data_IF_796168850306
#
_entry.id   IF_796168850306
#
_cell.length_a   1.000
_cell.length_b   1.000
_cell.length_c   1.000
_cell.angle_alpha   90.00
_cell.angle_beta   90.00
_cell.angle_gamma   90.00
#
_symmetry.space_group_name_H-M   'P 1'
#
loop_
_entity.id
_entity.type
_entity.pdbx_description
1 polymer ?
#
# COMPACT_ATOMS: atom_id res chain seq x y z
N UNK A 1 3.18 -16.37 14.31
CA UNK A 1 2.95 -15.65 12.47
C UNK A 1 1.10 -16.20 12.29
N UNK A 2 0.49 -15.79 12.06
CA UNK A 2 -0.84 -15.99 11.58
C UNK A 2 -1.45 -16.62 9.95
N UNK A 3 -2.52 -17.54 9.59
CA UNK A 3 -2.59 -17.42 8.66
C UNK A 3 -2.81 -16.34 7.80
N UNK A 4 -2.85 -16.22 6.23
CA UNK A 4 -3.10 -15.44 5.59
C UNK A 4 -5.29 -15.18 5.53
N UNK A 5 -5.34 -14.04 5.27
CA UNK A 5 -6.84 -13.90 5.24
C UNK A 5 -6.90 -12.73 3.91
N UNK A 6 -7.39 -13.08 3.36
CA UNK A 6 -7.71 -12.02 1.94
C UNK A 6 -9.01 -11.04 2.16
N UNK A 7 -8.54 -10.15 1.59
CA UNK A 7 -9.66 -9.31 1.39
C UNK A 7 -9.17 -8.47 0.11
N UNK A 8 -10.54 -7.84 0.27
CA UNK A 8 -10.30 -6.17 -1.23
C UNK A 8 -10.24 -5.15 -0.83
N UNK A 9 -8.70 -4.59 -1.60
CA UNK A 9 -8.39 -3.12 -1.21
C UNK A 9 -9.31 -2.14 -1.58
N UNK A 10 -9.32 -1.27 -0.43
CA UNK A 10 -10.14 -0.27 -0.73
C UNK A 10 -9.34 0.63 -1.21
N UNK A 11 -9.94 1.32 -2.13
CA UNK A 11 -9.15 2.26 -3.14
C UNK A 11 -10.31 3.65 -3.10
N UNK A 12 -9.27 5.06 -3.18
CA UNK A 12 -10.17 5.97 -3.30
C UNK A 12 -11.02 5.95 -4.36
N UNK A 13 -10.52 5.77 -5.58
CA UNK A 13 -10.69 5.65 -6.88
C UNK A 13 -10.88 4.77 -7.46
N UNK A 14 -11.99 3.63 -8.23
CA UNK A 14 -12.27 2.36 -9.11
C UNK A 14 -12.28 2.77 -10.51
N UNK A 15 -12.00 4.32 -10.98
CA UNK A 15 -11.89 4.86 -12.42
C UNK A 15 -10.86 3.33 -12.96
N UNK A 16 -11.31 2.98 -13.85
CA UNK A 16 -10.46 1.74 -14.93
C UNK A 16 -9.71 0.55 -14.29
N UNK A 17 -10.05 0.19 -12.61
CA UNK A 17 -9.41 -0.75 -12.30
C UNK A 17 -10.56 -2.31 -12.36
N UNK A 18 -9.54 -2.72 -12.63
CA UNK A 18 -10.62 -3.95 -13.38
C UNK A 18 -10.10 -5.47 -12.39
N UNK A 19 -9.15 -5.18 -11.20
CA UNK A 19 -9.11 -6.16 -10.55
C UNK A 19 -8.66 -5.58 -9.20
N UNK A 20 -8.72 -6.05 -8.15
CA UNK A 20 -8.14 -5.89 -6.82
C UNK A 20 -8.29 -6.82 -5.89
N UNK A 21 -7.15 -7.50 -5.08
CA UNK A 21 -6.77 -8.56 -4.41
C UNK A 21 -5.99 -8.06 -3.20
N UNK A 22 -6.24 -8.31 -2.16
CA UNK A 22 -5.32 -8.20 -0.98
C UNK A 22 -5.48 -9.56 -0.52
N UNK A 23 -4.71 -9.71 0.52
CA UNK A 23 -4.49 -10.45 1.84
C UNK A 23 -3.51 -9.90 3.16
N UNK A 24 -3.99 -10.25 4.08
CA UNK A 24 -3.15 -9.80 5.53
C UNK A 24 -2.81 -10.90 6.41
N UNK A 25 -1.47 -10.69 7.12
CA UNK A 25 -1.43 -11.85 8.55
C UNK A 25 -0.82 -11.25 9.74
N UNK A 26 -1.59 -11.45 10.74
CA UNK A 26 -0.30 -10.90 12.12
C UNK A 26 0.75 -11.91 11.87
N UNK A 27 1.89 -11.01 12.24
CA UNK A 27 3.33 -11.60 12.31
C UNK A 27 4.31 -10.27 13.62
N UNK A 28 3.90 -11.27 15.02
CA UNK A 28 3.96 -10.36 16.14
C UNK A 28 3.01 -9.43 16.35
N UNK A 29 4.46 -8.37 16.36
CA UNK A 29 3.14 -6.92 16.52
C UNK A 29 3.10 -6.05 15.27
N UNK A 30 3.22 -6.42 14.15
CA UNK A 30 3.18 -6.32 12.71
C UNK A 30 2.42 -6.92 11.97
N UNK A 31 1.60 -6.44 10.85
CA UNK A 31 0.60 -6.83 10.28
C UNK A 31 1.38 -7.05 8.50
N UNK A 32 1.39 -7.95 7.95
CA UNK A 32 2.07 -8.16 7.25
C UNK A 32 0.77 -7.77 5.42
N UNK A 33 0.52 -7.35 4.83
CA UNK A 33 -0.24 -6.67 3.84
C UNK A 33 0.59 -7.27 2.41
N UNK A 34 0.23 -7.53 1.56
CA UNK A 34 0.26 -7.95 -0.45
C UNK A 34 -0.62 -7.51 -0.84
N UNK A 35 -1.08 -6.46 -1.80
CA UNK A 35 -1.74 -5.83 -2.82
C UNK A 35 -1.69 -6.27 -3.87
N UNK A 36 -2.39 -6.89 -4.88
CA UNK A 36 -2.26 -6.72 -6.27
C UNK A 36 -3.68 -5.96 -7.23
N UNK A 37 -3.36 -4.65 -7.71
CA UNK A 37 -4.15 -3.82 -8.69
C UNK A 37 -4.14 -3.78 -9.65
N UNK A 38 -4.84 -4.01 -10.44
CA UNK A 38 -4.79 -4.14 -12.08
C UNK A 38 -5.92 -3.63 -12.83
N UNK A 39 -5.65 -2.44 -13.80
CA UNK A 39 -6.29 -1.41 -14.62
C UNK A 39 -6.15 -1.77 -15.95
N UNK A 40 -7.49 -1.16 -16.41
CA UNK A 40 -7.92 -1.38 -18.02
C UNK A 40 -7.96 -0.29 -18.57
N UNK A 41 -7.59 0.93 -17.80
CA UNK A 41 -7.49 2.04 -18.63
C UNK A 41 -7.17 3.29 -17.73
N UNK A 42 -7.24 4.30 -18.29
CA UNK A 42 -6.44 5.61 -17.82
C UNK A 42 -7.64 5.92 -16.24
N UNK A 43 -7.10 6.22 -14.77
CA UNK A 43 -7.53 6.78 -13.82
C UNK A 43 -8.28 7.80 -13.99
N UNK A 44 -8.62 8.91 -12.58
CA UNK A 44 -8.99 10.38 -12.31
C UNK A 44 -8.63 11.05 -11.92
N UNK A 45 -6.91 11.06 -11.95
CA UNK A 45 -5.87 11.47 -11.51
C UNK A 45 -6.13 12.08 -10.07
N UNK A 46 -6.56 11.13 -9.35
CA UNK A 46 -6.36 11.03 -7.69
C UNK A 46 -5.42 10.34 -7.49
N UNK A 47 -4.81 11.31 -6.56
CA UNK A 47 -3.45 10.08 -5.30
C UNK A 47 -4.07 8.81 -4.95
N UNK A 48 -3.23 7.84 -5.67
CA UNK A 48 -3.41 6.25 -4.86
C UNK A 48 -3.09 6.30 -3.44
N UNK A 49 -4.70 5.60 -3.17
CA UNK A 49 -4.61 5.46 -1.74
C UNK A 49 -5.17 4.09 -1.76
N UNK A 50 -4.90 3.46 -0.16
CA UNK A 50 -5.39 2.26 -0.05
C UNK A 50 -5.62 2.26 1.54
N UNK A 51 -6.67 1.49 2.39
CA UNK A 51 -7.09 1.45 3.45
C UNK A 51 -6.42 0.10 3.13
N UNK A 52 -5.77 0.34 5.02
CA UNK A 52 -5.89 -1.27 5.99
C UNK A 52 -7.38 -1.73 6.20
N UNK A 53 -7.19 -2.94 6.78
CA UNK A 53 -8.40 -3.52 7.32
C UNK A 53 -8.49 -2.66 8.58
N UNK A 54 -10.09 -2.23 8.49
CA UNK A 54 -10.82 -1.38 9.55
C UNK A 54 -10.76 -1.69 10.77
N UNK A 55 -9.98 -2.80 11.46
CA UNK A 55 -9.98 -2.97 12.39
C UNK A 55 -8.90 -2.70 13.21
N UNK A 56 -7.34 -2.66 12.57
CA UNK A 56 -5.92 -2.09 12.38
C UNK A 56 -5.79 -1.06 12.27
N UNK A 57 -4.86 -0.54 13.38
CA UNK A 57 -4.48 0.92 13.65
C UNK A 57 -3.45 1.16 13.68
N UNK A 58 -2.85 1.59 12.92
CA UNK A 58 -0.96 1.51 12.51
C UNK A 58 -0.26 1.91 13.71
N UNK A 59 0.07 1.61 14.10
CA UNK A 59 1.63 2.15 15.32
C UNK A 59 2.18 2.91 14.93
N UNK A 60 2.27 3.82 14.64
CA UNK A 60 3.49 5.24 14.49
C UNK A 60 4.49 5.44 15.11
N UNK A 61 3.93 4.94 16.90
CA UNK A 61 5.33 4.95 17.44
C UNK A 61 6.47 3.95 17.56
N UNK A 62 5.68 2.83 17.00
CA UNK A 62 6.63 1.71 17.18
C UNK A 62 7.41 1.63 15.26
N UNK A 63 7.05 2.28 14.65
CA UNK A 63 7.91 2.58 13.59
C UNK A 63 9.11 3.47 13.37
N UNK A 64 10.13 2.91 13.55
CA UNK A 64 11.69 3.36 14.42
C UNK A 64 11.83 4.83 12.81
N UNK A 65 11.60 4.18 11.81
CA UNK A 65 11.55 5.53 10.70
C UNK A 65 11.03 6.60 10.55
N UNK A 66 10.31 6.81 11.90
CA UNK A 66 9.41 7.70 11.88
C UNK A 66 10.23 9.60 12.43
N UNK A 67 11.63 9.37 12.10
CA UNK A 67 12.34 10.30 12.10
C UNK A 67 12.48 11.09 10.87
N UNK A 68 11.55 10.84 9.87
CA UNK A 68 11.22 11.77 8.50
C UNK A 68 10.55 12.81 8.80
N UNK A 69 10.73 13.91 9.04
CA UNK A 69 10.01 15.04 9.27
C UNK A 69 8.63 15.18 7.97
N UNK A 70 7.60 15.13 8.77
CA UNK A 70 6.23 15.01 8.23
C UNK A 70 5.31 13.90 8.25
N UNK A 71 5.05 13.29 9.09
CA UNK A 71 4.63 12.03 9.30
C UNK A 71 4.44 10.85 8.23
N UNK A 72 5.02 11.39 7.37
CA UNK A 72 5.24 10.11 5.98
C UNK A 72 6.21 8.65 7.03
N UNK A 73 5.69 7.62 6.55
CA UNK A 73 6.23 6.56 7.08
C UNK A 73 6.37 5.24 6.28
N UNK A 74 7.62 5.06 5.78
CA UNK A 74 7.69 3.75 4.96
C UNK A 74 7.44 2.56 5.44
N UNK A 75 6.87 1.70 5.22
CA UNK A 75 6.36 0.42 5.54
C UNK A 75 6.23 -0.78 4.50
N UNK A 76 6.57 -0.30 3.58
CA UNK A 76 6.92 -1.54 2.47
C UNK A 76 7.36 -1.01 0.79
N UNK A 77 7.60 -2.19 0.15
CA UNK A 77 7.93 -1.96 -1.27
C UNK A 77 6.86 -2.36 -2.21
N UNK A 78 6.71 -1.90 -3.68
CA UNK A 78 6.41 -2.42 -4.70
C UNK A 78 6.96 -2.26 -6.08
N UNK A 79 5.96 -2.89 -6.60
CA UNK A 79 6.12 -2.90 -8.20
C UNK A 79 5.09 -2.02 -9.05
N UNK A 80 5.48 -1.26 -10.29
CA UNK A 80 4.93 -1.18 -11.02
C UNK A 80 4.98 -1.70 -12.71
N UNK A 81 3.95 -2.60 -12.57
CA UNK A 81 4.07 -3.23 -14.44
C UNK A 81 3.31 -1.97 -15.14
N UNK A 82 4.18 -0.92 -15.79
CA UNK A 82 3.65 -0.68 -16.70
C UNK A 82 3.66 -0.96 -17.99
N UNK A 83 2.76 -1.63 -18.83
CA UNK A 83 2.76 -2.35 -20.22
C UNK A 83 3.09 -1.66 -21.31
N UNK A 84 3.28 -0.18 -21.44
CA UNK A 84 3.88 0.55 -22.44
C UNK A 84 5.69 0.98 -22.31
N UNK A 85 5.89 1.54 -20.83
CA UNK A 85 7.02 2.02 -20.79
C UNK A 85 8.20 0.83 -19.48
N UNK A 86 7.44 -0.38 -18.75
CA UNK A 86 8.20 -1.17 -18.09
C UNK A 86 8.09 -1.13 -16.88
N UNK A 87 9.20 -1.61 -16.08
CA UNK A 87 9.19 -1.82 -14.66
C UNK A 87 9.31 -0.99 -13.48
N UNK A 88 8.73 0.16 -12.48
CA UNK A 88 8.89 1.21 -11.97
C UNK A 88 9.33 0.55 -10.78
N UNK A 89 9.70 1.01 -9.94
CA UNK A 89 9.80 0.64 -8.24
C UNK A 89 8.70 1.76 -7.54
N UNK A 90 8.69 1.12 -6.48
CA UNK A 90 7.64 1.69 -5.46
C UNK A 90 7.96 1.30 -4.41
N UNK A 91 7.14 2.63 -3.61
CA UNK A 91 8.08 2.54 -1.84
C UNK A 91 6.08 2.78 -1.06
N UNK A 92 5.93 1.67 -0.32
CA UNK A 92 4.65 2.26 0.11
C UNK A 92 4.88 2.85 1.54
N UNK A 93 3.72 4.34 1.88
CA UNK A 93 4.24 4.81 2.78
C UNK A 93 2.77 4.82 3.62
N UNK A 94 2.79 4.80 5.13
CA UNK A 94 1.50 5.08 5.95
C UNK A 94 1.96 6.67 6.07
N UNK A 95 0.35 7.22 5.54
CA UNK A 95 -0.13 8.48 5.79
C UNK A 95 -1.08 8.83 6.93
N UNK A 96 -1.51 7.95 7.33
CA UNK A 96 -2.61 7.99 8.52
C UNK A 96 -2.49 6.67 9.18
N UNK A 97 -3.19 6.54 10.30
CA UNK A 97 -3.47 5.26 11.05
C UNK A 97 -3.53 4.16 10.32
N UNK A 98 -4.69 4.35 8.94
CA UNK A 98 -5.12 3.54 8.27
C UNK A 98 -5.54 3.51 6.36
N UNK A 99 -4.21 4.63 6.23
CA UNK A 99 -4.27 5.33 4.62
C UNK A 99 -3.00 4.44 4.56
N UNK A 100 -2.80 3.89 3.33
CA UNK A 100 -1.52 3.55 2.89
C UNK A 100 -1.38 4.20 1.48
N UNK A 101 0.04 5.39 1.17
CA UNK A 101 -0.62 6.00 -0.33
C UNK A 101 1.33 5.22 -0.71
N UNK A 102 1.15 4.80 -2.32
CA UNK A 102 2.08 4.36 -3.01
C UNK A 102 2.75 6.08 -3.88
N UNK A 103 4.59 5.57 -3.15
CA UNK A 103 5.23 6.84 -4.31
C UNK A 103 5.98 5.94 -5.17
N UNK A 104 6.83 6.36 -6.20
CA UNK A 104 7.71 6.16 -6.61
C UNK A 104 9.28 6.33 -6.13
N UNK A 105 9.97 5.18 -6.28
CA UNK A 105 10.92 5.33 -4.94
C UNK A 105 11.94 6.67 -5.66
N UNK A 106 11.98 7.15 -6.01
CA UNK A 106 12.86 8.55 -6.40
C UNK A 106 11.94 9.86 -5.67
N UNK A 107 10.44 10.12 -5.84
CA UNK A 107 9.59 11.10 -5.82
C UNK A 107 9.28 11.18 -4.63
N UNK A 108 8.95 12.67 -4.65
CA UNK A 108 7.97 13.29 -3.31
C UNK A 108 6.94 13.47 -3.02
N UNK A 109 6.13 13.23 -4.72
CA UNK A 109 4.51 12.94 -4.84
C UNK A 109 4.20 11.93 -5.16
N UNK A 110 3.11 11.14 -4.60
CA UNK A 110 2.17 9.86 -4.46
C UNK A 110 2.16 9.78 -5.91
N UNK A 111 1.92 8.47 -6.68
CA UNK A 111 1.52 7.87 -8.06
C UNK A 111 0.11 8.43 -8.08
N UNK A 112 -0.01 9.20 -8.81
CA UNK A 112 -1.53 9.18 -9.34
C UNK A 112 -2.33 8.78 -10.52
N UNK A 113 -3.46 8.33 -10.38
CA UNK A 113 -4.45 7.14 -11.01
C UNK A 113 -4.24 7.29 -12.71
N UNK A 114 -4.46 8.24 -12.49
CA UNK A 114 -4.23 8.76 -13.98
C UNK A 114 -2.86 8.64 -14.98
N UNK A 115 -1.94 8.24 -14.18
CA UNK A 115 -0.70 7.30 -14.21
C UNK A 115 -0.48 6.47 -15.53
N UNK A 116 -1.60 5.36 -14.74
CA UNK A 116 -1.42 3.86 -15.23
C UNK A 116 -2.50 4.20 -16.41
N UNK A 117 -2.28 3.14 -17.26
CA UNK A 117 -2.70 2.65 -18.71
C UNK A 117 -3.57 1.46 -18.45
N UNK A 118 -3.90 0.79 -19.82
CA UNK A 118 -4.80 -0.53 -19.91
C UNK A 118 -3.76 -1.33 -20.13
N UNK A 119 -3.77 -2.40 -18.83
CA UNK A 119 -2.84 -3.44 -18.57
C UNK A 119 -2.02 -3.38 -17.34
N UNK A 120 -1.88 -2.60 -16.72
CA UNK A 120 -0.80 -2.06 -15.84
C UNK A 120 -1.20 -2.47 -14.60
N UNK A 121 -0.34 -3.21 -14.30
CA UNK A 121 -0.63 -4.03 -13.20
C UNK A 121 0.32 -3.17 -11.56
N UNK A 122 -0.14 -3.71 -10.21
CA UNK A 122 1.16 -2.86 -9.23
C UNK A 122 0.41 -4.04 -8.08
N UNK A 123 1.90 -4.28 -7.82
CA UNK A 123 2.46 -5.32 -6.88
C UNK A 123 2.94 -4.34 -5.31
N UNK A 124 2.66 -4.92 -4.27
CA UNK A 124 2.95 -4.36 -2.99
C UNK A 124 3.37 -5.22 -1.86
N UNK A 125 4.23 -5.23 -0.90
CA UNK A 125 4.13 -5.81 0.21
C UNK A 125 4.48 -4.52 1.18
N UNK A 126 3.77 -5.22 2.39
CA UNK A 126 4.09 -3.99 3.41
C UNK A 126 4.32 -4.62 4.88
N UNK A 127 4.94 -4.39 5.62
CA UNK A 127 5.27 -4.60 7.05
C UNK A 127 4.68 -3.32 8.04
N UNK A 128 3.43 -3.37 9.15
CA UNK A 128 2.90 -2.29 9.23
C UNK A 128 2.59 -2.54 10.67
N UNK A 129 3.14 -2.11 11.83
CA UNK A 129 2.92 -2.19 13.21
C UNK A 129 1.58 -1.96 13.55
N UNK A 130 0.95 -2.67 14.40
CA UNK A 130 -0.80 -2.53 14.84
C UNK A 130 -0.69 -2.16 16.22
N UNK A 131 -0.94 -1.09 16.93
CA UNK A 131 -1.31 -0.76 17.61
C UNK A 131 -2.19 -1.45 18.95
N UNK A 132 -1.68 -2.33 20.07
CA UNK A 132 -2.33 -2.86 20.66
C UNK A 132 -1.72 -4.03 20.26
N UNK A 133 -1.33 -5.01 19.06
CA UNK A 133 -0.58 -5.90 18.96
C UNK A 133 0.97 -6.15 19.95
N UNK A 134 1.05 -7.21 21.01
CA UNK A 134 2.22 -7.26 21.52
C UNK A 134 3.27 -8.17 20.28
N UNK A 135 4.81 -8.10 20.23
CA UNK A 135 5.36 -9.46 20.16
C UNK A 135 4.87 -10.82 20.41
N UNK A 136 4.53 -11.59 20.26
CA UNK A 136 4.67 -12.56 20.67
C UNK A 136 5.78 -13.28 20.84
N UNK A 137 6.24 -13.69 22.34
CA UNK A 137 7.23 -14.35 22.10
C UNK A 137 7.48 -15.99 22.11
#
# INVERSE_FOLDING_TARGET
RSDWYPFTPQLNSLTSVSNRKGMWRRDGDTMEVKCGIRYNGVGDNSDWTMEIPESKLFDGLKNASAAMAGNVQYVGSGEWSDSGTGYKQLMVVATSTTILKIFESVDATPVETDEFGASDELATTSRIPIKGWSAVS
#
